data_IF_820856093849
#
_entry.id   IF_820856093849
#
_cell.length_a   1.000
_cell.length_b   1.000
_cell.length_c   1.000
_cell.angle_alpha   90.00
_cell.angle_beta   90.00
_cell.angle_gamma   90.00
#
_symmetry.space_group_name_H-M   'P 1'
#
loop_
_entity.id
_entity.type
_entity.pdbx_description
1 polymer ?
#
# COMPACT_ATOMS: atom_id res chain seq x y z
N UNK A 1 8.44 10.09 14.20
CA UNK A 1 10.15 10.24 14.74
C UNK A 1 11.28 9.72 14.24
N UNK A 2 12.23 10.38 14.18
CA UNK A 2 13.43 9.56 13.42
C UNK A 2 14.63 9.71 14.54
N UNK A 3 14.94 8.09 14.73
CA UNK A 3 16.00 7.46 15.41
C UNK A 3 17.18 7.21 14.61
N UNK A 4 18.43 7.74 15.19
CA UNK A 4 19.69 7.79 14.92
C UNK A 4 20.71 6.39 15.46
N UNK A 5 20.72 5.65 14.99
CA UNK A 5 20.98 4.51 15.81
C UNK A 5 22.72 4.64 15.96
N UNK A 6 23.40 5.63 15.94
CA UNK A 6 24.66 5.90 15.79
C UNK A 6 24.70 6.00 17.64
N UNK A 7 23.88 7.46 17.68
CA UNK A 7 24.08 7.95 19.10
C UNK A 7 22.37 7.40 19.59
N UNK A 8 21.78 6.46 19.56
CA UNK A 8 20.36 6.15 20.01
C UNK A 8 19.35 7.73 20.31
N UNK A 9 19.50 8.75 19.40
CA UNK A 9 18.72 9.84 19.60
C UNK A 9 17.36 9.77 18.87
N UNK A 10 16.80 9.84 19.47
CA UNK A 10 14.98 10.23 18.83
C UNK A 10 14.79 10.85 18.68
N UNK A 11 14.32 11.46 17.07
CA UNK A 11 13.96 13.14 17.04
C UNK A 11 12.35 13.31 17.05
N UNK A 12 11.91 13.74 17.44
CA UNK A 12 10.61 14.80 16.65
C UNK A 12 10.72 15.18 15.22
N UNK A 13 9.64 14.80 14.06
CA UNK A 13 10.40 15.57 12.62
C UNK A 13 9.35 15.93 12.10
N UNK A 14 7.99 15.40 13.18
CA UNK A 14 6.82 15.63 12.32
C UNK A 14 5.67 15.47 13.42
N UNK A 15 4.69 16.71 13.70
CA UNK A 15 3.58 16.68 14.63
C UNK A 15 2.01 16.23 13.99
N UNK A 16 1.54 15.69 14.61
CA UNK A 16 0.05 15.44 13.81
C UNK A 16 -0.26 17.12 13.51
N UNK A 17 -0.16 17.75 14.36
CA UNK A 17 -0.65 19.08 13.84
C UNK A 17 -0.02 19.89 12.68
N UNK A 18 1.34 19.82 12.86
CA UNK A 18 1.66 19.88 11.34
C UNK A 18 0.85 19.35 10.00
N UNK A 19 0.91 18.25 9.92
CA UNK A 19 0.07 17.39 8.97
C UNK A 19 -0.86 17.99 8.95
N UNK A 20 -1.98 18.05 10.08
CA UNK A 20 -3.42 18.76 9.76
C UNK A 20 -3.97 19.91 9.50
N UNK A 21 -2.57 21.11 9.51
CA UNK A 21 -2.56 22.11 8.85
C UNK A 21 -1.90 22.17 7.62
N UNK A 22 -1.17 20.90 7.25
CA UNK A 22 -0.45 20.90 5.57
C UNK A 22 -1.23 21.41 4.87
N UNK A 23 -1.53 21.96 3.92
CA UNK A 23 -2.65 22.07 2.46
C UNK A 23 -3.95 21.70 2.98
N UNK A 24 -4.40 22.36 4.02
CA UNK A 24 -5.76 21.52 4.03
C UNK A 24 -6.79 22.89 4.76
N UNK A 25 -8.07 23.15 4.69
CA UNK A 25 -8.81 23.94 5.28
C UNK A 25 -9.59 23.00 6.75
N UNK A 26 -8.62 22.45 7.02
CA UNK A 26 -9.09 21.58 8.12
C UNK A 26 -9.28 22.24 9.48
N UNK A 27 -10.38 22.81 9.73
CA UNK A 27 -10.26 23.55 11.26
C UNK A 27 -10.13 22.76 12.27
N UNK A 28 -8.95 22.92 13.50
CA UNK A 28 -8.91 21.75 14.49
C UNK A 28 -10.06 21.39 15.45
N UNK A 29 -10.82 21.74 15.30
CA UNK A 29 -12.19 21.29 16.13
C UNK A 29 -12.92 20.02 16.62
N UNK A 30 -13.46 19.37 15.50
CA UNK A 30 -14.34 18.01 15.72
C UNK A 30 -13.86 17.10 14.85
N UNK A 31 -12.27 16.63 14.30
CA UNK A 31 -11.87 15.48 13.74
C UNK A 31 -11.37 14.62 14.55
N UNK A 32 -10.94 13.24 14.70
CA UNK A 32 -10.51 12.46 15.04
C UNK A 32 -9.16 12.38 14.03
N UNK A 33 -8.05 12.72 14.22
CA UNK A 33 -7.13 12.28 13.29
C UNK A 33 -6.17 11.31 13.47
N UNK A 34 -5.60 10.64 12.46
CA UNK A 34 -4.71 9.60 12.62
C UNK A 34 -3.44 9.35 11.63
N UNK A 35 -2.38 8.97 11.84
CA UNK A 35 -1.74 8.64 10.92
C UNK A 35 -1.13 7.29 11.06
N UNK A 36 -0.62 6.61 9.70
CA UNK A 36 -0.64 5.24 9.18
C UNK A 36 0.16 4.75 8.24
N UNK A 37 0.60 3.91 7.66
CA UNK A 37 1.42 3.29 6.59
C UNK A 37 2.68 4.25 6.18
N UNK A 38 3.70 4.24 7.28
CA UNK A 38 4.76 4.85 6.72
C UNK A 38 5.42 4.75 5.94
N UNK A 39 5.95 4.73 5.18
CA UNK A 39 6.89 4.53 4.04
C UNK A 39 8.15 5.12 3.43
N UNK A 40 9.59 5.06 3.91
CA UNK A 40 10.40 4.97 3.39
C UNK A 40 10.70 5.32 1.75
N UNK A 41 10.95 5.81 0.79
CA UNK A 41 11.44 5.80 -1.00
C UNK A 41 12.95 4.87 -0.49
N UNK A 42 12.89 4.11 -1.88
CA UNK A 42 14.21 3.17 -2.20
C UNK A 42 15.35 3.92 -1.86
N UNK A 43 15.24 5.38 -2.45
CA UNK A 43 16.74 6.20 -2.19
C UNK A 43 16.68 6.76 -0.75
N UNK A 44 15.97 6.38 -0.01
CA UNK A 44 16.38 6.61 1.56
C UNK A 44 15.84 8.20 1.41
N UNK A 45 15.42 9.02 0.92
CA UNK A 45 15.38 10.60 0.86
C UNK A 45 13.99 11.25 1.14
N UNK A 46 12.96 10.39 0.99
CA UNK A 46 11.53 10.76 0.86
C UNK A 46 10.92 9.97 1.71
N UNK A 47 9.66 9.97 2.43
CA UNK A 47 8.75 9.33 2.75
C UNK A 47 7.52 9.68 2.46
N UNK A 48 6.53 8.36 2.70
CA UNK A 48 5.01 8.95 2.09
C UNK A 48 4.49 7.80 3.75
N UNK A 49 3.18 9.16 4.02
CA UNK A 49 2.19 8.52 4.74
C UNK A 49 0.78 8.98 4.83
N UNK A 50 0.15 8.07 5.35
CA UNK A 50 -1.62 8.62 4.95
C UNK A 50 -1.79 9.16 6.68
N UNK A 51 -2.57 10.17 6.32
CA UNK A 51 -3.43 10.96 7.19
C UNK A 51 -4.83 10.39 6.83
N UNK A 52 -5.42 10.10 7.58
CA UNK A 52 -6.92 9.72 7.76
C UNK A 52 -7.57 10.37 8.88
N UNK A 53 -8.74 11.17 8.55
CA UNK A 53 -9.71 11.63 9.27
C UNK A 53 -10.89 11.45 9.40
N UNK A 54 -11.90 11.86 10.71
CA UNK A 54 -13.26 11.71 9.95
C UNK A 54 -13.93 12.83 10.28
N UNK A 55 -14.97 13.26 9.83
CA UNK A 55 -15.97 14.17 10.10
C UNK A 55 -16.52 14.06 11.28
N UNK A 56 -17.63 15.05 11.17
CA UNK A 56 -18.47 15.24 12.08
C UNK A 56 -19.69 14.22 12.31
N UNK A 57 -19.84 13.78 11.38
CA UNK A 57 -21.22 12.58 10.48
C UNK A 57 -20.00 10.85 10.93
N UNK A 58 -18.94 10.94 11.24
CA UNK A 58 -18.28 9.83 10.83
C UNK A 58 -17.89 9.59 9.88
N UNK A 59 -17.81 10.28 8.65
CA UNK A 59 -17.20 9.74 7.21
C UNK A 59 -15.92 9.91 7.47
N UNK A 60 -14.96 8.44 7.00
CA UNK A 60 -13.53 8.43 6.98
C UNK A 60 -13.31 9.76 5.15
N UNK A 61 -11.99 10.44 5.88
CA UNK A 61 -11.36 10.72 4.72
C UNK A 61 -10.08 10.56 4.47
N UNK A 62 -9.38 9.94 4.03
CA UNK A 62 -7.74 9.53 3.69
C UNK A 62 -7.08 10.84 2.55
N UNK A 63 -5.80 11.39 3.01
CA UNK A 63 -5.02 11.83 2.33
C UNK A 63 -3.37 10.97 2.15
N UNK A 64 -3.18 10.85 1.28
CA UNK A 64 -1.36 10.60 0.68
C UNK A 64 -0.29 12.05 1.01
N UNK A 65 0.24 11.51 1.43
CA UNK A 65 1.18 13.00 2.13
C UNK A 65 2.69 12.89 1.73
N UNK A 66 3.54 13.11 1.16
CA UNK A 66 4.93 13.12 0.95
C UNK A 66 5.43 14.13 1.96
N UNK A 67 6.85 13.49 2.02
CA UNK A 67 7.32 14.48 3.37
C UNK A 67 8.92 14.05 2.60
N UNK A 68 10.10 14.72 3.29
CA UNK A 68 11.35 14.86 2.91
C UNK A 68 11.71 13.49 4.12
N UNK A 69 13.03 12.96 4.57
CA UNK A 69 13.17 12.14 5.50
C UNK A 69 14.13 13.67 7.09
N UNK A 70 13.91 15.06 6.63
CA UNK A 70 14.01 15.68 7.68
C UNK A 70 12.75 16.55 8.52
N UNK A 71 11.43 15.74 7.53
CA UNK A 71 10.00 16.07 7.87
C UNK A 71 9.50 17.30 7.58
N UNK A 72 10.01 17.66 6.53
CA UNK A 72 9.62 18.60 5.74
C UNK A 72 8.50 18.36 5.01
N UNK A 73 7.17 18.34 5.14
CA UNK A 73 6.18 18.02 4.25
C UNK A 73 6.06 18.90 2.44
N UNK A 74 6.36 18.36 1.55
CA UNK A 74 6.05 18.71 0.40
C UNK A 74 5.12 18.46 -0.30
N UNK A 75 4.16 17.53 -0.37
CA UNK A 75 3.05 17.54 -1.37
C UNK A 75 1.77 16.61 -0.63
N UNK A 76 0.81 16.91 -0.96
CA UNK A 76 -0.42 15.86 -0.60
C UNK A 76 -0.57 15.29 -2.03
N UNK A 77 -0.37 14.38 -2.32
CA UNK A 77 -0.33 13.26 -3.68
C UNK A 77 -1.75 12.72 -3.77
N UNK A 78 -2.45 12.76 -2.86
CA UNK A 78 -3.64 12.19 -3.16
C UNK A 78 -4.67 12.65 -2.00
N UNK A 79 -6.06 13.48 -2.26
CA UNK A 79 -6.83 13.41 -1.28
C UNK A 79 -8.24 13.82 -1.92
N UNK A 80 -8.67 13.04 -2.61
CA UNK A 80 -9.83 12.38 -3.26
C UNK A 80 -11.03 11.75 -2.62
N UNK A 81 -10.57 11.60 -0.83
CA UNK A 81 -11.67 11.24 0.27
C UNK A 81 -11.60 9.74 0.51
N UNK A 82 -10.40 8.89 -0.26
CA UNK A 82 -10.13 7.71 -0.65
C UNK A 82 -9.06 7.25 -0.70
N UNK A 83 -7.47 6.75 0.24
CA UNK A 83 -6.32 5.98 -0.25
C UNK A 83 -6.34 4.90 0.60
N UNK A 84 -6.37 4.01 -0.05
CA UNK A 84 -6.07 2.22 0.92
C UNK A 84 -4.33 1.79 1.24
N UNK A 85 -4.16 0.62 0.57
CA UNK A 85 -2.82 0.74 0.74
C UNK A 85 -2.29 0.92 -0.69
N UNK A 86 -0.36 1.54 -0.41
CA UNK A 86 0.67 1.83 -1.31
C UNK A 86 1.80 1.05 -1.32
N UNK A 87 2.75 1.67 -2.75
CA UNK A 87 4.23 1.00 -2.21
C UNK A 87 4.54 1.90 -3.04
N UNK A 88 6.01 1.58 -2.09
CA UNK A 88 7.10 2.78 -3.86
C UNK A 88 7.56 1.80 -4.93
N UNK A 89 7.04 1.95 -6.30
CA UNK A 89 7.10 1.75 -7.76
C UNK A 89 8.59 1.51 -7.76
N UNK A 90 9.11 2.88 -7.50
CA UNK A 90 10.50 2.93 -8.15
C UNK A 90 10.78 4.74 -7.03
N UNK A 91 11.45 5.24 -7.01
CA UNK A 91 12.03 6.40 -6.04
C UNK A 91 11.58 7.31 -6.50
N UNK A 92 10.83 8.02 -7.57
CA UNK A 92 10.00 8.72 -8.27
C UNK A 92 8.16 8.36 -8.03
N UNK A 93 7.82 7.42 -7.94
CA UNK A 93 6.69 6.51 -8.36
C UNK A 93 6.18 5.70 -7.21
N UNK A 94 4.56 6.12 -6.91
CA UNK A 94 4.08 5.55 -6.06
C UNK A 94 2.62 4.44 -7.06
N UNK A 95 2.72 3.44 -6.60
CA UNK A 95 1.42 2.47 -6.83
C UNK A 95 0.27 2.32 -5.27
N UNK A 96 -0.22 2.98 -5.51
CA UNK A 96 -1.62 3.23 -4.64
C UNK A 96 -2.94 2.77 -5.29
N UNK A 97 -3.82 1.99 -4.20
CA UNK A 97 -5.16 1.94 -4.45
C UNK A 97 -5.91 3.00 -3.91
N UNK A 98 -6.45 4.04 -4.64
CA UNK A 98 -6.93 4.90 -3.83
C UNK A 98 -7.83 6.02 -5.20
N UNK A 99 -8.83 6.51 -4.84
CA UNK A 99 -9.93 7.24 -5.65
C UNK A 99 -9.16 8.50 -6.27
N UNK A 100 -9.35 8.44 -7.95
CA UNK A 100 -9.03 9.57 -8.47
C UNK A 100 -9.75 10.70 -8.61
N UNK A 101 -8.93 11.67 -9.37
CA UNK A 101 -9.92 13.02 -9.76
C UNK A 101 -11.37 12.42 -10.29
N UNK A 102 -10.90 11.49 -11.08
CA UNK A 102 -12.87 11.52 -11.37
C UNK A 102 -13.30 10.44 -10.91
N UNK A 103 -13.56 10.43 -9.37
CA UNK A 103 -13.80 9.36 -8.92
C UNK A 103 -13.83 7.84 -9.22
N UNK A 104 -13.07 7.04 -9.86
CA UNK A 104 -12.87 5.90 -9.84
C UNK A 104 -11.66 5.29 -8.83
N UNK A 105 -12.11 4.53 -7.93
CA UNK A 105 -11.39 3.60 -7.33
C UNK A 105 -10.62 2.72 -7.42
N UNK A 106 -9.57 2.26 -8.32
CA UNK A 106 -8.49 1.95 -8.97
C UNK A 106 -6.85 1.61 -8.13
N UNK A 107 -6.16 0.61 -8.90
CA UNK A 107 -4.70 1.18 -8.83
C UNK A 107 -4.01 2.22 -10.05
N UNK A 108 -3.35 2.90 -9.10
CA UNK A 108 -2.72 4.16 -9.64
C UNK A 108 -1.22 4.24 -9.83
N UNK A 109 -0.37 4.54 -10.11
CA UNK A 109 0.76 5.17 -10.32
C UNK A 109 1.08 6.65 -9.98
N UNK A 110 1.50 7.32 -8.97
CA UNK A 110 1.48 8.34 -8.98
C UNK A 110 2.83 8.84 -8.96
N UNK A 111 3.30 9.82 -9.95
CA UNK A 111 4.50 10.76 -10.12
C UNK A 111 4.79 11.56 -8.81
N UNK A 112 5.78 11.33 -8.33
CA UNK A 112 5.80 12.64 -6.95
C UNK A 112 5.96 14.02 -7.13
N UNK A 113 6.41 13.71 -8.26
CA UNK A 113 7.24 15.21 -8.61
C UNK A 113 5.84 15.92 -9.38
N UNK A 114 5.37 15.64 -10.56
CA UNK A 114 4.03 16.10 -10.88
C UNK A 114 2.84 15.99 -10.44
N UNK A 115 2.71 15.19 -9.50
CA UNK A 115 1.61 14.71 -8.50
C UNK A 115 0.56 14.01 -9.71
N UNK A 116 0.97 13.32 -11.09
CA UNK A 116 0.26 13.08 -11.98
C UNK A 116 -0.19 11.63 -11.82
N UNK A 117 -1.57 11.28 -11.88
CA UNK A 117 -1.68 9.96 -12.07
C UNK A 117 -2.07 9.10 -13.29
N UNK A 118 -1.46 7.99 -13.00
CA UNK A 118 -1.48 6.98 -14.35
C UNK A 118 -2.65 5.46 -14.35
N UNK A 119 -2.64 5.29 -14.71
CA UNK A 119 -3.55 3.93 -14.62
C UNK A 119 -2.78 2.60 -14.61
N UNK A 120 -2.37 1.46 -13.24
CA UNK A 120 -1.24 0.85 -13.57
C UNK A 120 -1.85 -0.52 -14.29
N UNK A 121 -2.04 -0.56 -15.54
CA UNK A 121 -2.60 -1.39 -16.57
C UNK A 121 -2.69 -2.69 -15.99
N UNK A 122 -1.80 -3.80 -15.45
CA UNK A 122 -2.12 -4.78 -15.19
C UNK A 122 -3.02 -4.79 -14.11
N UNK A 123 -3.51 -3.86 -13.43
CA UNK A 123 -4.57 -4.08 -12.65
C UNK A 123 -5.66 -2.83 -12.48
N UNK A 124 -5.66 -1.72 -13.34
CA UNK A 124 -6.39 -0.27 -13.23
C UNK A 124 -7.77 -0.58 -13.71
N UNK A 125 -7.99 -1.89 -14.66
CA UNK A 125 -9.55 -1.92 -15.53
C UNK A 125 -9.75 -3.41 -15.01
N UNK A 126 -9.05 -3.95 -13.60
CA UNK A 126 -9.62 -5.57 -12.82
C UNK A 126 -10.93 -4.93 -11.83
N UNK A 127 -11.82 -5.79 -12.11
CA UNK A 127 -13.14 -5.47 -11.07
C UNK A 127 -12.37 -7.06 -9.78
N UNK A 128 -11.37 -6.38 -9.09
CA UNK A 128 -10.75 -7.13 -8.24
C UNK A 128 -10.77 -6.62 -6.97
N UNK A 129 -10.93 -5.27 -6.43
CA UNK A 129 -10.83 -4.02 -5.44
C UNK A 129 -9.28 -3.79 -4.64
N UNK A 130 -9.31 -3.70 -3.83
CA UNK A 130 -8.17 -3.27 -2.65
C UNK A 130 -7.77 -4.29 -2.28
N UNK A 131 -6.31 -4.34 -1.97
CA UNK A 131 -5.10 -5.31 -1.92
C UNK A 131 -3.98 -4.31 -1.19
N UNK A 132 -2.90 -5.43 -0.54
CA UNK A 132 -1.58 -5.11 -0.54
C UNK A 132 -0.33 -5.12 -1.30
N UNK A 133 -0.11 -4.39 -2.10
CA UNK A 133 0.77 -4.50 -3.28
C UNK A 133 2.02 -4.94 -2.45
N UNK A 134 3.28 -5.12 -3.51
CA UNK A 134 4.42 -5.17 -3.10
C UNK A 134 5.65 -5.36 -4.62
N UNK A 135 6.39 -4.60 -4.59
CA UNK A 135 7.04 -4.57 -5.77
C UNK A 135 8.65 -4.76 -5.65
N UNK A 136 8.89 -5.93 -6.68
CA UNK A 136 10.59 -6.28 -6.76
C UNK A 136 10.98 -5.79 -7.92
N UNK A 137 11.72 -5.44 -8.46
CA UNK A 137 12.25 -4.63 -9.82
C UNK A 137 11.07 -4.94 -10.98
N UNK A 138 10.83 -6.38 -11.58
CA UNK A 138 10.05 -6.13 -13.31
C UNK A 138 8.74 -6.81 -12.26
N UNK A 139 8.40 -7.14 -11.20
CA UNK A 139 7.42 -8.03 -10.59
C UNK A 139 6.39 -7.17 -9.51
N UNK A 140 4.90 -7.44 -9.31
CA UNK A 140 4.47 -6.56 -8.88
C UNK A 140 3.19 -7.73 -8.17
N UNK A 141 3.22 -7.92 -7.05
CA UNK A 141 2.20 -8.82 -5.92
C UNK A 141 1.20 -7.30 -5.41
N UNK A 142 0.15 -8.61 -5.33
CA UNK A 142 -1.10 -8.13 -4.60
C UNK A 142 -1.98 -9.55 -3.91
N UNK A 143 -2.38 -8.93 -3.01
CA UNK A 143 -3.62 -10.18 -2.45
C UNK A 143 -5.08 -9.15 -2.93
N UNK A 144 -6.08 -10.35 -2.34
CA UNK A 144 -7.40 -9.67 -2.10
C UNK A 144 -7.51 -9.52 -0.50
N UNK A 145 -8.42 -9.18 0.20
CA UNK A 145 -9.80 -9.65 0.66
C UNK A 145 -10.32 -10.43 0.85
N UNK A 146 -10.83 -11.18 1.74
CA UNK A 146 -11.85 -12.05 1.50
C UNK A 146 -13.11 -11.93 0.67
N UNK A 147 -13.83 -12.55 0.30
CA UNK A 147 -14.65 -12.45 -0.69
C UNK A 147 -15.86 -13.25 -0.01
N UNK A 148 -16.63 -12.95 -0.78
CA UNK A 148 -18.41 -14.02 -0.20
C UNK A 148 -17.93 -15.21 -0.05
N UNK A 149 -17.55 -16.13 -0.21
CA UNK A 149 -17.12 -17.45 -0.21
C UNK A 149 -15.40 -17.35 0.94
N UNK A 150 -15.27 -16.20 1.53
CA UNK A 150 -14.21 -16.26 1.86
C UNK A 150 -12.82 -16.94 1.82
N UNK A 151 -13.04 -16.77 0.22
CA UNK A 151 -11.75 -17.05 -0.43
C UNK A 151 -10.56 -15.51 -0.56
N UNK A 152 -9.47 -15.91 -0.17
CA UNK A 152 -8.56 -14.51 -0.20
C UNK A 152 -7.48 -15.13 -1.70
N UNK A 153 -7.11 -14.41 -2.63
CA UNK A 153 -6.09 -14.61 -3.79
C UNK A 153 -4.99 -13.85 -3.71
N UNK A 154 -3.56 -14.75 -4.40
CA UNK A 154 -2.62 -13.80 -4.30
C UNK A 154 -2.02 -13.44 -5.91
N UNK A 155 -2.29 -12.24 -6.05
CA UNK A 155 -1.99 -12.10 -8.18
C UNK A 155 -0.38 -11.79 -7.84
N UNK A 156 0.39 -12.47 -8.99
CA UNK A 156 1.27 -11.40 -9.46
C UNK A 156 1.72 -11.88 -10.83
N UNK A 157 2.12 -10.33 -11.09
CA UNK A 157 2.14 -9.58 -11.98
C UNK A 157 3.32 -8.89 -12.70
N UNK A 158 3.36 -8.85 -13.98
CA UNK A 158 4.58 -8.13 -14.30
C UNK A 158 4.88 -6.78 -14.74
N UNK A 159 5.22 -5.76 -14.46
CA UNK A 159 5.11 -4.63 -14.60
C UNK A 159 5.29 -4.28 -16.37
N UNK A 160 4.51 -3.20 -16.70
CA UNK A 160 4.14 -3.06 -18.32
C UNK A 160 3.65 -4.34 -19.16
N UNK A 161 3.17 -5.25 -18.49
CA UNK A 161 2.51 -6.32 -19.20
C UNK A 161 0.94 -6.34 -18.44
N UNK A 162 0.33 -7.14 -19.51
CA UNK A 162 -1.34 -7.75 -19.29
C UNK A 162 -1.11 -9.13 -18.71
N UNK A 163 0.32 -9.87 -18.31
CA UNK A 163 0.16 -11.19 -17.88
C UNK A 163 0.20 -11.24 -15.90
N UNK A 164 -0.91 -11.72 -16.17
CA UNK A 164 -0.65 -12.27 -14.58
C UNK A 164 -1.17 -13.50 -14.05
N UNK A 165 -0.49 -13.49 -12.95
CA UNK A 165 -0.64 -15.57 -12.46
C UNK A 165 -1.23 -15.12 -11.22
N UNK A 166 -2.27 -15.89 -11.02
CA UNK A 166 -3.02 -16.52 -9.68
C UNK A 166 -2.16 -17.95 -9.21
N UNK A 167 -1.41 -16.95 -8.35
CA UNK A 167 -0.60 -17.89 -7.47
C UNK A 167 -1.19 -19.34 -6.22
N UNK A 168 -2.26 -18.80 -5.90
CA UNK A 168 -2.80 -19.18 -4.55
C UNK A 168 -4.55 -18.80 -4.23
N UNK A 169 -5.13 -19.85 -3.73
CA UNK A 169 -6.68 -18.56 -3.05
C UNK A 169 -6.59 -19.22 -1.49
N UNK A 170 -6.80 -19.15 -0.41
CA UNK A 170 -6.71 -18.85 0.54
C UNK A 170 -8.17 -18.68 1.14
N UNK A 171 -8.68 -20.06 1.99
CA UNK A 171 -9.60 -19.79 2.89
C UNK A 171 -9.54 -19.29 4.01
N UNK A 172 -10.35 -18.16 4.21
CA UNK A 172 -10.20 -17.06 5.88
C UNK A 172 -10.93 -17.80 6.82
N UNK A 173 -11.08 -18.64 6.99
CA UNK A 173 -11.90 -19.56 8.29
C UNK A 173 -12.99 -17.89 8.88
N UNK A 174 -14.23 -18.20 9.43
CA UNK A 174 -15.24 -17.33 9.70
C UNK A 174 -15.27 -17.15 10.77
N UNK A 175 -14.07 -17.75 11.83
CA UNK A 175 -13.50 -17.16 12.68
C UNK A 175 -12.70 -16.03 13.58
N UNK A 176 -12.04 -15.56 12.14
CA UNK A 176 -10.91 -14.20 11.90
C UNK A 176 -11.89 -13.46 11.16
N UNK A 177 -12.34 -12.45 11.92
CA UNK A 177 -12.67 -11.33 11.79
C UNK A 177 -12.30 -10.11 12.79
N UNK A 178 -13.46 -8.95 12.01
CA UNK A 178 -12.80 -7.60 13.17
C UNK A 178 -11.49 -7.73 13.29
N UNK A 179 -11.04 -7.59 14.73
CA UNK A 179 -9.22 -7.59 14.77
C UNK A 179 -8.35 -8.86 14.77
N UNK A 180 -9.27 -10.22 14.75
CA UNK A 180 -8.62 -11.37 14.17
C UNK A 180 -8.15 -11.53 12.75
N UNK A 181 -9.03 -10.63 11.78
CA UNK A 181 -8.33 -10.98 10.50
C UNK A 181 -7.04 -10.97 10.35
N UNK A 182 -7.10 -11.71 8.91
CA UNK A 182 -5.27 -12.09 8.70
C UNK A 182 -5.37 -12.11 7.37
N UNK A 183 -5.00 -10.42 6.86
CA UNK A 183 -5.19 -10.43 5.02
C UNK A 183 -3.36 -11.01 5.24
N UNK A 184 -3.75 -11.38 3.51
CA UNK A 184 -2.43 -12.10 3.07
C UNK A 184 -0.82 -11.35 3.02
N UNK A 185 -0.82 -9.86 3.00
CA UNK A 185 0.38 -9.01 2.93
C UNK A 185 1.75 -9.32 2.15
N UNK A 186 1.45 -9.82 1.21
CA UNK A 186 2.68 -10.79 0.42
C UNK A 186 3.45 -9.55 0.40
N UNK A 187 4.70 -10.47 0.45
CA UNK A 187 6.18 -9.73 0.47
C UNK A 187 7.17 -10.96 -0.29
N UNK A 188 7.88 -10.37 -1.43
CA UNK A 188 9.10 -10.90 -2.03
C UNK A 188 10.10 -10.79 -0.45
N UNK A 189 10.88 -11.79 -1.18
CA UNK A 189 11.95 -12.29 -0.52
C UNK A 189 13.05 -11.27 -1.17
N UNK A 190 14.62 -10.69 -0.73
CA UNK A 190 15.21 -10.17 -1.20
C UNK A 190 15.68 -10.63 -2.49
N UNK A 191 16.38 -12.05 -2.56
CA UNK A 191 16.32 -12.65 -3.50
C UNK A 191 15.63 -13.06 -4.64
N UNK A 192 14.16 -12.66 -4.56
CA UNK A 192 13.08 -12.28 -5.40
C UNK A 192 12.69 -13.95 -5.97
N UNK A 193 12.87 -14.48 -4.97
CA UNK A 193 12.59 -16.13 -5.36
C UNK A 193 11.62 -16.99 -4.96
N UNK A 194 11.13 -16.24 -3.42
CA UNK A 194 10.16 -16.61 -2.45
C UNK A 194 9.28 -15.29 -2.49
N UNK A 195 7.93 -15.67 -2.14
CA UNK A 195 6.75 -14.95 -1.89
C UNK A 195 6.36 -14.99 -0.32
N UNK A 196 6.52 -14.48 0.67
CA UNK A 196 5.87 -14.68 1.87
C UNK A 196 4.42 -13.90 2.09
N UNK A 197 3.93 -14.55 2.97
CA UNK A 197 2.20 -14.06 3.10
C UNK A 197 1.60 -14.58 4.25
N UNK A 198 0.95 -14.11 4.90
CA UNK A 198 0.13 -14.44 6.18
C UNK A 198 -0.69 -15.18 6.11
N UNK A 199 -1.63 -16.50 6.25
CA UNK A 199 -2.73 -17.15 6.27
C UNK A 199 -3.12 -17.68 7.59
N UNK A 200 -4.53 -17.91 7.81
CA UNK A 200 -5.12 -18.64 8.90
C UNK A 200 -6.09 -19.50 8.42
N UNK A 201 -5.92 -20.04 6.90
CA UNK A 201 -6.40 -21.35 5.78
C UNK A 201 -6.20 -22.70 6.58
N UNK A 202 -5.01 -22.46 7.71
CA UNK A 202 -4.60 -23.86 8.78
C UNK A 202 -5.21 -23.90 9.73
N UNK A 203 -6.46 -23.22 10.09
CA UNK A 203 -6.81 -22.59 11.34
C UNK A 203 -6.29 -21.67 12.28
N UNK A 204 -4.98 -21.49 12.13
CA UNK A 204 -4.19 -20.39 12.84
C UNK A 204 -3.78 -19.31 11.79
N UNK A 205 -3.04 -18.35 12.22
CA UNK A 205 -2.58 -17.16 12.01
C UNK A 205 -0.80 -18.35 11.75
N UNK A 206 -0.44 -18.22 10.09
CA UNK A 206 1.03 -18.99 10.08
C UNK A 206 1.76 -17.95 9.15
N UNK A 207 2.99 -17.67 8.87
CA UNK A 207 3.45 -17.15 7.71
C UNK A 207 3.74 -18.21 6.89
N UNK A 208 3.60 -18.10 5.72
CA UNK A 208 3.73 -19.06 4.11
C UNK A 208 4.74 -18.90 3.88
N UNK A 209 5.48 -19.40 2.51
CA UNK A 209 6.05 -18.69 1.34
C UNK A 209 5.74 -19.60 0.10
N UNK A 210 5.45 -19.33 -1.01
CA UNK A 210 5.77 -19.92 -2.47
C UNK A 210 6.96 -19.46 -2.88
N UNK A 211 7.71 -20.81 -3.69
CA UNK A 211 8.28 -20.61 -4.82
C UNK A 211 7.81 -20.34 -6.09
N UNK A 212 8.43 -18.90 -6.23
CA UNK A 212 8.06 -18.70 -7.77
C UNK A 212 8.97 -18.72 -8.83
N UNK A 213 10.28 -19.11 -9.00
CA UNK A 213 11.16 -19.51 -9.31
C UNK A 213 10.68 -19.77 -10.52
N UNK A 214 10.33 -20.87 -10.74
CA UNK A 214 9.72 -21.57 -12.13
C UNK A 214 8.79 -20.47 -13.25
N UNK A 215 8.03 -19.72 -12.54
CA UNK A 215 7.26 -18.58 -12.59
C UNK A 215 8.13 -17.75 -13.38
N UNK A 216 9.32 -17.64 -12.89
CA UNK A 216 9.95 -16.05 -13.20
C UNK A 216 10.88 -16.47 -14.54
N UNK A 217 11.11 -17.64 -14.88
CA UNK A 217 12.05 -18.14 -15.79
C UNK A 217 10.68 -18.37 -17.22
N UNK A 218 9.37 -18.53 -16.73
CA UNK A 218 8.33 -18.26 -18.05
C UNK A 218 8.43 -17.43 -18.30
N UNK A 219 8.55 -15.98 -16.88
CA UNK A 219 8.08 -14.89 -17.85
C UNK A 219 9.38 -13.97 -18.52
N UNK A 220 10.69 -14.67 -18.44
CA UNK A 220 12.21 -14.40 -18.89
C UNK A 220 12.21 -14.40 -20.42
N UNK A 221 11.56 -15.92 -20.20
CA UNK A 221 11.60 -16.63 -22.04
C UNK A 221 10.53 -16.49 -22.58
N UNK A 222 9.40 -15.86 -22.62
CA UNK A 222 7.93 -15.25 -23.34
C UNK A 222 8.17 -14.15 -23.39
#
# INVERSE_FOLDING_TARGET
MKNDLTNLETKLILSLNDIIKFKSNLSNTSFEHKVNHVMISPNGQNFIFMHRYFNSTGTRFDRLILSDCNGNLLKVLADNGMVSHCFWYNDNTILAYLRSTNGKDSYWLIDINSGNYTGFEPWCNKIRGDGHPSVLNNLVITDTYPDKSRMQSLYLSQKNSNLEYKLGEFFHGFDFNGETRCDLHPRFSLCGNYIFFDSVFSGKRTLYYINITKIKERINHG
#
